data_IF_286593816979
#
_entry.id   IF_286593816979
#
_cell.length_a   1.000
_cell.length_b   1.000
_cell.length_c   1.000
_cell.angle_alpha   90.00
_cell.angle_beta   90.00
_cell.angle_gamma   90.00
#
_symmetry.space_group_name_H-M   'P 1'
#
loop_
_entity.id
_entity.type
_entity.pdbx_description
1 polymer ?
#
# COMPACT_ATOMS: atom_id res chain seq x y z
N UNK A 1 6.93 16.06 5.74
CA UNK A 1 6.80 13.85 5.67
C UNK A 1 8.39 13.86 6.67
N UNK A 2 8.17 13.46 7.89
CA UNK A 2 9.28 12.67 8.76
C UNK A 2 9.36 11.22 7.66
N UNK A 3 11.14 10.79 8.46
CA UNK A 3 11.44 9.54 8.43
C UNK A 3 10.19 8.16 7.80
N UNK A 4 9.83 8.47 9.58
CA UNK A 4 8.53 7.24 9.38
C UNK A 4 7.84 7.18 8.13
N UNK A 5 7.05 8.41 8.06
CA UNK A 5 6.13 8.84 6.82
C UNK A 5 6.67 8.26 5.32
N UNK A 6 8.17 8.93 5.46
CA UNK A 6 8.66 8.46 4.03
C UNK A 6 8.69 6.64 4.26
N UNK A 7 9.22 5.79 5.24
CA UNK A 7 9.13 5.16 4.79
C UNK A 7 7.94 4.07 4.50
N UNK A 8 6.90 4.45 5.37
CA UNK A 8 5.54 3.85 4.76
C UNK A 8 5.26 4.65 3.11
N UNK A 9 5.28 5.53 2.76
CA UNK A 9 5.42 5.81 1.18
C UNK A 9 5.91 4.67 0.52
N UNK A 10 7.44 4.42 1.04
CA UNK A 10 8.59 3.62 0.27
C UNK A 10 7.73 1.67 0.42
N UNK A 11 6.91 1.78 1.50
CA UNK A 11 6.44 0.38 1.73
C UNK A 11 5.69 0.28 1.04
N UNK A 12 4.40 1.19 0.68
CA UNK A 12 3.45 0.79 -0.30
C UNK A 12 4.22 0.70 -1.49
N UNK A 13 4.75 1.68 -1.83
CA UNK A 13 4.97 1.80 -3.38
C UNK A 13 5.88 0.40 -3.74
N UNK A 14 6.74 -0.39 -2.69
CA UNK A 14 7.13 -1.79 -2.60
C UNK A 14 6.30 -2.78 -3.13
N UNK A 15 4.69 -2.47 -2.25
CA UNK A 15 3.67 -3.32 -2.59
C UNK A 15 3.40 -3.23 -4.14
N UNK A 16 3.41 -2.62 -4.39
CA UNK A 16 2.98 -2.39 -5.97
C UNK A 16 3.94 -3.42 -7.13
N UNK A 17 5.44 -2.91 -6.35
CA UNK A 17 6.37 -4.17 -7.16
C UNK A 17 6.32 -5.62 -7.01
N UNK A 18 5.86 -5.85 -5.71
CA UNK A 18 5.96 -7.58 -4.98
C UNK A 18 5.01 -7.92 -5.60
N UNK A 19 3.79 -6.95 -6.03
CA UNK A 19 2.33 -7.16 -6.55
C UNK A 19 1.75 -7.46 -7.92
N UNK A 20 3.13 -6.88 -8.82
CA UNK A 20 3.38 -6.63 -9.96
C UNK A 20 2.29 -5.53 -10.85
N UNK A 21 1.53 -4.88 -10.06
CA UNK A 21 0.50 -3.58 -10.10
C UNK A 21 0.90 -2.88 -11.57
N UNK A 22 2.09 -2.50 -11.57
CA UNK A 22 2.40 -1.57 -12.62
C UNK A 22 2.07 -2.51 -13.99
N UNK A 23 2.58 -4.09 -13.95
CA UNK A 23 2.63 -4.48 -14.74
C UNK A 23 0.89 -4.97 -15.76
N UNK A 24 0.06 -5.19 -14.47
CA UNK A 24 -1.31 -5.72 -14.85
C UNK A 24 -2.25 -4.41 -15.21
N UNK A 25 -1.72 -3.27 -14.80
CA UNK A 25 -2.54 -1.73 -14.90
C UNK A 25 -1.42 -1.59 -16.86
N UNK A 26 -0.61 -1.69 -16.79
CA UNK A 26 -0.18 -1.64 -18.20
C UNK A 26 -1.09 -2.48 -19.16
N UNK A 27 -0.94 -3.71 -19.34
CA UNK A 27 -2.05 -4.73 -19.66
C UNK A 27 -3.18 -4.39 -19.56
N UNK A 28 -4.15 -4.14 -18.23
CA UNK A 28 -4.83 -4.05 -18.77
C UNK A 28 -5.72 -2.58 -19.56
N UNK A 29 -4.97 -1.32 -19.37
CA UNK A 29 -4.71 -0.07 -20.77
C UNK A 29 -4.84 -0.10 -21.94
N UNK A 30 -3.57 -1.25 -21.88
CA UNK A 30 -3.55 -1.77 -23.62
C UNK A 30 -4.95 -2.46 -24.09
N UNK A 31 -5.48 -3.41 -23.16
CA UNK A 31 -6.38 -4.25 -23.53
C UNK A 31 -7.80 -3.58 -23.81
N UNK A 32 -7.97 -2.47 -22.62
CA UNK A 32 -9.07 -1.24 -22.99
C UNK A 32 -9.13 -0.30 -23.92
N UNK A 33 -7.89 0.18 -24.14
CA UNK A 33 -7.64 0.73 -25.11
C UNK A 33 -7.78 0.30 -26.63
N UNK A 34 -6.99 -0.74 -26.92
CA UNK A 34 -7.79 -1.73 -28.06
C UNK A 34 -9.00 -2.31 -28.16
N UNK A 35 -9.58 -2.27 -27.08
CA UNK A 35 -11.07 -2.89 -27.13
C UNK A 35 -12.20 -1.78 -27.79
N UNK A 36 -11.80 -0.44 -26.95
CA UNK A 36 -12.32 0.87 -27.59
C UNK A 36 -12.50 0.97 -29.20
N UNK A 37 -10.92 0.59 -29.94
CA UNK A 37 -10.80 0.72 -31.26
C UNK A 37 -12.05 -0.13 -32.32
N UNK A 38 -11.99 -1.41 -31.20
CA UNK A 38 -12.16 -2.47 -32.09
C UNK A 38 -13.56 -2.85 -31.69
N UNK A 39 -13.99 -3.01 -30.62
CA UNK A 39 -15.86 -2.85 -30.48
C UNK A 39 -16.51 -1.49 -30.17
N UNK A 40 -16.06 -0.84 -30.77
CA UNK A 40 -16.94 0.49 -30.92
C UNK A 40 -17.67 1.08 -29.52
N UNK A 41 -16.80 1.09 -28.37
CA UNK A 41 -17.38 1.22 -27.13
C UNK A 41 -18.80 1.08 -26.69
N UNK A 42 -18.88 -0.23 -26.56
CA UNK A 42 -20.38 -1.11 -26.08
C UNK A 42 -20.09 -1.63 -24.81
N UNK A 43 -21.31 -2.34 -24.09
CA UNK A 43 -21.50 -2.54 -22.88
C UNK A 43 -20.66 -3.57 -22.30
N UNK A 44 -19.88 -4.14 -23.29
CA UNK A 44 -18.47 -5.23 -22.68
C UNK A 44 -17.65 -4.03 -22.45
N UNK A 45 -16.88 -3.29 -23.32
CA UNK A 45 -15.68 -2.48 -22.97
C UNK A 45 -16.52 -1.75 -21.45
N UNK A 46 -17.54 -1.42 -20.79
CA UNK A 46 -17.68 -0.83 -20.08
C UNK A 46 -17.39 -1.45 -18.75
N UNK A 47 -18.14 -2.82 -19.05
CA UNK A 47 -18.70 -4.04 -17.58
C UNK A 47 -16.89 -4.21 -17.72
N UNK A 48 -15.46 -4.28 -18.69
CA UNK A 48 -14.74 -4.65 -18.24
C UNK A 48 -13.48 -3.40 -17.80
N UNK A 49 -14.02 -2.38 -18.04
CA UNK A 49 -13.64 -0.95 -17.38
C UNK A 49 -13.91 -1.08 -16.02
N UNK A 50 -15.29 -1.13 -15.51
CA UNK A 50 -15.70 -0.94 -14.24
C UNK A 50 -14.77 -2.11 -13.16
N UNK A 51 -14.17 -3.51 -13.86
CA UNK A 51 -13.69 -4.43 -13.50
C UNK A 51 -12.61 -3.93 -12.86
N UNK A 52 -11.80 -3.55 -14.15
CA UNK A 52 -10.75 -2.90 -14.13
C UNK A 52 -10.13 -1.73 -12.79
N UNK A 53 -11.55 -0.64 -12.69
CA UNK A 53 -11.20 0.32 -11.88
C UNK A 53 -11.40 -0.28 -10.15
N UNK A 54 -12.36 -1.19 -10.50
CA UNK A 54 -12.50 -1.92 -9.03
C UNK A 54 -11.10 -3.06 -8.33
N UNK A 55 -10.35 -3.64 -9.40
CA UNK A 55 -9.13 -4.28 -9.15
C UNK A 55 -8.34 -3.10 -8.97
N UNK A 56 -8.45 -1.97 -9.32
CA UNK A 56 -7.39 -0.88 -8.89
C UNK A 56 -7.13 -0.46 -8.03
N UNK A 57 -8.29 -0.13 -7.32
CA UNK A 57 -8.74 0.14 -5.60
C UNK A 57 -8.42 -1.50 -4.71
N UNK A 58 -8.73 -2.18 -5.20
CA UNK A 58 -7.96 -3.50 -4.33
C UNK A 58 -6.76 -3.72 -4.41
N UNK A 59 -6.40 -3.00 -5.49
CA UNK A 59 -4.35 -2.32 -5.02
C UNK A 59 -3.81 -1.75 -4.17
N UNK A 60 -4.61 -0.55 -4.29
CA UNK A 60 -4.33 0.40 -3.65
C UNK A 60 -4.09 -0.16 -2.10
N UNK A 61 -5.55 -0.83 -1.53
CA UNK A 61 -5.94 -1.53 -0.49
C UNK A 61 -4.79 -2.39 -0.05
N UNK A 62 -4.75 -3.49 -1.19
CA UNK A 62 -2.77 -4.25 -0.56
C UNK A 62 -1.83 -3.73 -0.81
N UNK A 63 -1.71 -2.06 -1.13
CA UNK A 63 -0.49 -2.04 -0.58
C UNK A 63 -0.34 -1.08 0.64
N UNK A 64 -1.33 -0.20 1.02
CA UNK A 64 -1.65 -0.28 2.23
C UNK A 64 -1.59 -0.77 3.56
N UNK A 65 -1.89 -2.16 2.90
CA UNK A 65 -1.71 -3.22 4.15
C UNK A 65 -0.40 -3.03 4.09
N UNK A 66 0.68 -3.54 3.13
CA UNK A 66 2.26 -4.09 2.89
C UNK A 66 2.51 -3.00 3.63
N UNK A 67 2.32 -1.41 3.62
CA UNK A 67 2.87 -0.51 4.29
C UNK A 67 2.75 -0.84 6.36
N UNK A 68 1.31 -0.77 6.33
CA UNK A 68 1.10 -1.02 7.58
C UNK A 68 1.68 -2.32 8.13
N UNK A 69 2.05 -3.36 7.52
CA UNK A 69 2.98 -4.37 8.12
C UNK A 69 3.99 -3.84 8.33
N UNK A 70 4.65 -2.98 7.37
CA UNK A 70 5.92 -2.20 7.58
C UNK A 70 6.39 -1.75 8.70
N UNK A 71 5.36 -0.82 8.77
CA UNK A 71 4.87 0.26 10.08
C UNK A 71 4.61 -0.59 11.40
N UNK A 72 4.63 -1.73 11.51
CA UNK A 72 3.56 -1.99 12.61
C UNK A 72 2.05 -2.21 13.14
N UNK A 73 1.81 -1.16 12.00
CA UNK A 73 0.16 -0.88 12.60
C UNK A 73 -0.49 0.16 11.48
N UNK A 74 -1.34 0.92 11.66
CA UNK A 74 -2.03 1.70 11.01
C UNK A 74 -1.72 3.15 10.47
N UNK A 75 -1.74 3.68 12.02
CA UNK A 75 -1.09 5.27 12.18
C UNK A 75 -0.60 5.66 11.59
N UNK A 76 0.69 5.50 11.17
CA UNK A 76 1.34 6.24 10.48
C UNK A 76 0.96 6.27 8.66
N UNK A 77 0.48 4.75 8.37
CA UNK A 77 0.23 5.00 7.19
C UNK A 77 -1.11 5.60 6.71
N UNK A 78 -2.02 6.50 7.70
CA UNK A 78 -3.34 7.35 7.93
C UNK A 78 -2.87 8.52 7.88
N UNK A 79 -1.64 8.73 8.90
CA UNK A 79 -1.09 10.24 8.78
C UNK A 79 -0.76 10.30 7.60
N UNK A 80 0.04 9.42 6.77
CA UNK A 80 0.40 9.95 5.36
C UNK A 80 -0.81 10.09 4.67
N UNK A 81 -1.92 9.64 4.59
CA UNK A 81 -3.49 9.67 3.96
C UNK A 81 -3.66 11.05 4.29
N UNK A 82 -3.69 10.84 5.45
CA UNK A 82 -4.23 12.63 5.96
C UNK A 82 -3.17 13.86 5.54
N UNK A 83 -1.83 13.56 5.35
CA UNK A 83 -0.83 14.72 5.03
C UNK A 83 -0.99 14.89 3.03
N UNK A 84 -1.39 13.84 2.48
CA UNK A 84 -1.77 13.88 1.20
C UNK A 84 -3.33 14.47 0.88
N UNK A 85 -4.12 13.82 1.85
CA UNK A 85 -5.11 15.09 1.58
C UNK A 85 -5.84 16.00 1.65
N UNK A 86 -4.61 16.66 3.14
CA UNK A 86 -4.48 18.14 3.29
C UNK A 86 -3.87 19.36 2.44
N UNK A 87 -2.46 18.23 1.90
CA UNK A 87 -1.31 19.15 1.00
C UNK A 87 -0.67 19.78 1.60
N UNK A 88 -0.49 19.32 2.79
CA UNK A 88 0.49 20.46 4.06
C UNK A 88 0.15 19.92 4.90
N UNK A 89 1.84 19.71 5.69
CA UNK A 89 2.45 19.24 6.81
C UNK A 89 2.03 19.92 8.04
N UNK A 90 1.23 21.28 7.75
CA UNK A 90 0.78 22.06 9.10
C UNK A 90 -0.31 21.63 9.35
N UNK A 91 -1.68 21.24 7.92
CA UNK A 91 -2.89 21.36 8.00
C UNK A 91 -2.87 19.63 8.24
N UNK A 92 -2.29 18.91 8.27
CA UNK A 92 -2.46 17.49 8.25
C UNK A 92 -1.88 17.31 10.23
N UNK A 93 -1.47 18.40 10.76
CA UNK A 93 -1.59 18.05 12.20
C UNK A 93 -2.30 18.41 13.21
N UNK A 94 -3.67 19.38 12.23
CA UNK A 94 -4.31 19.22 12.98
C UNK A 94 -5.47 18.92 12.68
N UNK A 95 -5.39 17.90 11.79
CA UNK A 95 -6.61 17.01 11.52
C UNK A 95 -6.52 15.76 12.72
N UNK A 96 -7.80 16.07 13.23
CA UNK A 96 -8.02 14.74 14.20
C UNK A 96 -8.21 13.31 13.92
N UNK A 97 -7.60 12.40 13.90
CA UNK A 97 -7.68 11.35 12.97
C UNK A 97 -8.90 10.59 13.26
N UNK A 98 -9.70 10.27 14.53
CA UNK A 98 -10.77 10.07 14.52
C UNK A 98 -11.90 10.50 14.12
N UNK A 99 -11.94 11.37 13.99
CA UNK A 99 -13.23 12.24 13.03
C UNK A 99 -12.94 12.42 11.72
N UNK A 100 -11.62 12.07 11.18
CA UNK A 100 -11.18 12.36 10.06
C UNK A 100 -11.67 10.24 9.50
N UNK A 101 -11.50 9.43 10.56
CA UNK A 101 -11.79 8.48 9.87
C UNK A 101 -13.61 7.96 10.38
N UNK A 102 -14.11 9.33 11.06
CA UNK A 102 -15.93 9.26 11.38
C UNK A 102 -16.44 9.33 10.08
N UNK A 103 -15.55 10.70 9.76
CA UNK A 103 -16.15 11.10 8.21
C UNK A 103 -16.29 9.93 7.18
N UNK A 104 -15.43 8.84 7.17
CA UNK A 104 -15.37 7.88 5.98
C UNK A 104 -16.20 6.76 6.24
N UNK A 105 -16.96 6.52 7.69
CA UNK A 105 -17.72 5.47 7.89
C UNK A 105 -18.81 6.11 7.70
N UNK A 106 -19.29 7.42 7.92
CA UNK A 106 -20.20 8.20 7.67
C UNK A 106 -20.29 8.48 6.22
N UNK A 107 -19.52 8.24 5.11
CA UNK A 107 -19.86 8.11 3.88
C UNK A 107 -19.95 6.89 3.34
N UNK A 108 -19.20 6.03 3.93
CA UNK A 108 -19.26 4.44 3.83
C UNK A 108 -21.38 4.09 3.73
N UNK A 109 -21.42 4.40 5.06
CA UNK A 109 -22.95 4.35 5.63
C UNK A 109 -24.11 4.47 5.07
N UNK A 110 -24.06 6.20 4.04
CA UNK A 110 -24.67 7.13 3.44
C UNK A 110 -24.70 6.72 2.07
N UNK A 111 -23.68 5.92 1.43
CA UNK A 111 -23.43 5.23 0.17
C UNK A 111 -24.17 3.52 -0.07
N UNK A 112 -24.36 3.05 0.98
CA UNK A 112 -25.05 1.67 1.46
C UNK A 112 -26.41 2.02 1.40
N UNK A 113 -27.03 3.49 1.69
CA UNK A 113 -28.53 3.40 2.15
C UNK A 113 -29.65 3.11 0.81
N UNK A 114 -29.05 3.24 -0.43
CA UNK A 114 -29.64 3.48 -1.10
C UNK A 114 -29.16 2.65 -2.56
N UNK A 115 -29.56 1.58 -3.43
CA UNK A 115 -29.02 1.64 -4.51
C UNK A 115 -28.91 2.54 -6.01
N UNK A 116 -29.87 3.66 -5.66
CA UNK A 116 -29.17 4.87 -6.30
C UNK A 116 -28.00 5.40 -5.67
N UNK A 117 -28.19 5.57 -4.83
CA UNK A 117 -26.37 5.98 -3.92
C UNK A 117 -25.15 5.32 -4.51
N UNK A 118 -25.67 4.08 -4.51
CA UNK A 118 -24.93 3.09 -5.46
C UNK A 118 -24.60 3.44 -6.21
N UNK A 119 -25.57 3.36 -7.29
CA UNK A 119 -24.91 3.86 -8.40
C UNK A 119 -24.41 5.51 -8.95
N UNK A 120 -24.56 6.08 -7.93
CA UNK A 120 -23.90 7.58 -8.24
C UNK A 120 -22.40 7.30 -7.44
N UNK A 121 -22.78 6.71 -6.49
CA UNK A 121 -21.00 6.17 -5.85
C UNK A 121 -20.07 5.72 -7.12
N UNK A 122 -20.88 4.95 -7.78
CA UNK A 122 -19.91 3.95 -8.84
C UNK A 122 -19.54 5.16 -9.70
N UNK A 123 -20.41 5.95 -9.73
CA UNK A 123 -20.12 6.48 -11.64
C UNK A 123 -19.22 8.10 -10.82
N UNK A 124 -19.31 8.91 -9.87
CA UNK A 124 -18.39 8.91 -9.04
C UNK A 124 -16.47 8.52 -9.43
N UNK A 125 -16.51 7.27 -8.66
CA UNK A 125 -15.49 6.81 -8.39
C UNK A 125 -15.09 6.48 -9.68
N UNK A 126 -15.98 6.22 -10.69
CA UNK A 126 -15.59 6.09 -12.01
C UNK A 126 -14.17 6.56 -12.53
N UNK A 127 -14.21 8.00 -12.53
CA UNK A 127 -13.29 8.90 -12.37
C UNK A 127 -11.94 9.25 -11.60
N UNK A 128 -12.08 8.31 -10.56
CA UNK A 128 -11.09 8.71 -9.80
C UNK A 128 -10.10 7.25 -9.60
N UNK A 129 -8.80 8.05 -10.30
CA UNK A 129 -7.58 6.74 -9.99
C UNK A 129 -7.51 6.42 -8.60
N UNK A 130 -7.47 7.27 -7.44
CA UNK A 130 -7.42 6.87 -6.06
C UNK A 130 -8.82 6.86 -5.30
N UNK A 131 -9.14 5.90 -4.40
CA UNK A 131 -10.10 5.96 -3.56
C UNK A 131 -9.95 6.83 -2.89
N UNK A 132 -10.75 7.70 -2.48
CA UNK A 132 -10.85 8.75 -0.97
C UNK A 132 -10.15 8.09 -0.09
N UNK A 133 -8.45 9.35 0.52
CA UNK A 133 -7.62 8.66 1.66
C UNK A 133 -8.32 8.48 2.61
N UNK A 134 -9.42 9.14 3.20
CA UNK A 134 -10.13 8.65 4.30
C UNK A 134 -10.61 7.23 4.85
N UNK A 135 -11.56 7.20 3.59
CA UNK A 135 -12.13 5.71 3.31
C UNK A 135 -10.52 4.55 3.35
N UNK A 136 -9.73 4.75 2.84
CA UNK A 136 -8.57 4.05 2.86
C UNK A 136 -7.47 3.64 4.53
N UNK A 137 -7.84 4.83 4.87
CA UNK A 137 -7.36 4.63 6.11
C UNK A 137 -7.94 4.09 7.30
N UNK A 138 -9.31 4.22 7.10
CA UNK A 138 -10.42 3.79 7.89
C UNK A 138 -10.35 1.91 7.56
N UNK A 139 -10.22 1.84 6.18
CA UNK A 139 -10.07 0.22 5.73
C UNK A 139 -8.68 -0.13 6.37
N UNK A 140 -7.60 0.28 6.19
CA UNK A 140 -6.60 -0.20 6.90
C UNK A 140 -6.20 -0.39 8.28
N UNK A 141 -6.91 0.48 9.12
CA UNK A 141 -7.10 0.70 10.67
C UNK A 141 -7.74 -0.99 11.01
N UNK A 142 -9.60 -1.25 10.47
CA UNK A 142 -10.74 -2.07 10.74
C UNK A 142 -9.40 -3.43 10.14
N UNK A 143 -8.81 -3.57 8.98
CA UNK A 143 -8.17 -4.18 9.00
C UNK A 143 -6.95 -5.46 9.77
N UNK A 144 -5.97 -3.67 10.86
CA UNK A 144 -5.03 -3.95 11.19
C UNK A 144 -6.18 -4.64 12.83
N UNK A 145 -6.76 -4.29 13.05
CA UNK A 145 -7.94 -5.26 13.72
C UNK A 145 -8.46 -6.62 13.77
N UNK A 146 -8.12 -7.46 12.68
CA UNK A 146 -8.30 -8.34 12.21
C UNK A 146 -7.43 -9.56 12.75
N UNK A 147 -7.65 -10.59 12.81
CA UNK A 147 -6.87 -11.96 12.64
C UNK A 147 -5.58 -12.11 11.75
N UNK A 148 -5.97 -11.59 10.64
CA UNK A 148 -5.49 -11.78 9.38
C UNK A 148 -4.27 -11.07 9.75
N UNK A 149 -4.17 -9.63 9.93
CA UNK A 149 -3.24 -8.51 10.50
C UNK A 149 -1.88 -9.83 11.66
N UNK A 150 -3.03 -9.98 12.61
CA UNK A 150 -2.14 -10.87 13.92
C UNK A 150 -1.36 -11.42 13.40
N UNK A 151 -1.95 -12.50 12.63
CA UNK A 151 -0.93 -13.41 11.95
C UNK A 151 0.14 -12.98 11.07
N UNK A 152 -0.12 -12.07 10.51
CA UNK A 152 0.73 -12.06 9.64
C UNK A 152 1.98 -11.09 10.65
N UNK A 153 1.91 -10.50 11.56
CA UNK A 153 2.86 -9.84 12.51
C UNK A 153 3.39 -10.64 13.27
N UNK A 154 2.49 -11.96 13.61
CA UNK A 154 3.50 -13.58 14.70
C UNK A 154 3.97 -13.92 13.55
N UNK A 155 3.85 -14.22 12.24
CA UNK A 155 4.76 -14.34 10.97
C UNK A 155 6.01 -13.72 11.32
N UNK A 156 5.56 -12.66 10.74
CA UNK A 156 6.93 -11.28 10.99
C UNK A 156 8.14 -11.62 11.58
N UNK A 157 7.57 -11.87 13.13
CA UNK A 157 8.21 -11.25 14.23
C UNK A 157 8.60 -12.76 14.46
N UNK A 158 8.22 -13.81 14.25
CA UNK A 158 8.74 -15.70 14.89
C UNK A 158 9.44 -15.70 13.17
N UNK A 159 9.65 -15.12 12.37
CA UNK A 159 11.09 -15.13 11.28
C UNK A 159 11.79 -13.93 11.01
N UNK A 160 11.92 -13.30 12.32
CA UNK A 160 13.08 -12.65 12.03
C UNK A 160 13.99 -13.55 11.91
N UNK A 161 14.69 -13.31 10.90
CA UNK A 161 15.76 -14.68 10.62
C UNK A 161 17.35 -14.13 11.80
N UNK A 162 17.35 -15.20 12.07
CA UNK A 162 18.62 -15.05 12.93
C UNK A 162 19.19 -15.01 11.78
N UNK A 163 19.80 -14.10 11.45
CA UNK A 163 21.11 -14.04 11.16
C UNK A 163 22.40 -14.44 10.88
N UNK A 164 22.01 -16.26 10.57
CA UNK A 164 23.30 -17.07 11.24
C UNK A 164 24.52 -16.24 9.78
N UNK A 165 25.19 -15.41 10.58
CA UNK A 165 26.56 -14.64 10.05
C UNK A 165 27.16 -15.79 9.45
N UNK A 166 27.38 -16.69 8.72
CA UNK A 166 28.06 -17.58 8.37
C UNK A 166 29.38 -16.60 8.19
N UNK A 167 30.55 -17.12 8.66
CA UNK A 167 31.88 -16.09 8.66
C UNK A 167 32.11 -16.43 6.86
N UNK A 168 32.24 -15.24 6.20
CA UNK A 168 32.77 -15.30 5.05
C UNK A 168 31.56 -15.49 3.96
N UNK A 169 30.36 -14.90 4.22
CA UNK A 169 29.86 -15.02 3.35
C UNK A 169 28.35 -13.88 3.72
N UNK A 170 28.01 -13.19 2.52
CA UNK A 170 27.14 -11.94 3.09
C UNK A 170 25.67 -12.55 2.83
N UNK A 171 24.83 -12.31 4.17
CA UNK A 171 23.80 -12.42 4.06
C UNK A 171 22.68 -11.80 3.38
N UNK A 172 23.12 -10.84 2.69
CA UNK A 172 22.15 -10.37 1.54
C UNK A 172 22.16 -10.92 0.12
N UNK A 173 23.08 -11.51 -0.51
CA UNK A 173 23.65 -11.65 -1.24
C UNK A 173 23.73 -13.42 -1.69
N UNK A 174 24.05 -13.85 -0.32
CA UNK A 174 24.73 -14.99 -0.78
C UNK A 174 26.55 -14.83 -0.93
N UNK A 175 27.18 -14.33 -1.40
CA UNK A 175 28.22 -14.01 -2.17
C UNK A 175 29.84 -14.36 -1.38
N UNK A 176 30.57 -14.86 -0.94
CA UNK A 176 31.90 -14.86 -0.54
C UNK A 176 32.24 -13.17 -0.40
N UNK A 177 32.55 -12.96 1.18
CA UNK A 177 33.12 -12.03 1.74
C UNK A 177 34.42 -12.04 2.69
N UNK A 178 34.97 -10.41 2.02
CA UNK A 178 36.33 -11.13 3.21
C UNK A 178 35.63 -10.05 4.71
N UNK A 179 36.64 -10.52 5.25
CA UNK A 179 36.84 -10.05 7.14
C UNK A 179 36.83 -8.71 7.47
N UNK A 180 37.41 -7.75 6.07
CA UNK A 180 38.17 -6.86 6.61
C UNK A 180 37.10 -6.04 5.60
N UNK A 181 36.00 -6.18 5.27
CA UNK A 181 34.69 -5.71 4.38
C UNK A 181 33.71 -4.94 5.38
N UNK A 182 33.37 -3.79 5.44
CA UNK A 182 32.60 -3.34 6.18
C UNK A 182 31.19 -3.01 5.23
N UNK A 183 31.20 -3.12 4.76
CA UNK A 183 29.86 -2.96 3.52
C UNK A 183 30.23 -4.47 2.01
N UNK A 184 28.94 -5.22 2.24
CA UNK A 184 29.33 -5.94 0.44
C UNK A 184 29.79 -5.34 -0.90
N UNK A 185 30.74 -5.44 -1.08
CA UNK A 185 31.12 -5.11 -2.29
C UNK A 185 29.93 -5.06 -3.53
N UNK A 186 29.04 -6.23 -3.17
CA UNK A 186 28.33 -6.55 -4.84
C UNK A 186 26.93 -6.52 -4.15
N UNK A 187 26.41 -5.86 -2.81
CA UNK A 187 25.10 -5.62 -2.80
C UNK A 187 24.80 -4.37 -1.93
N UNK A 188 25.80 -3.48 -1.54
CA UNK A 188 25.82 -2.85 -0.57
C UNK A 188 25.55 -3.01 0.75
N UNK A 189 25.29 -3.92 1.27
CA UNK A 189 24.73 -4.46 2.91
C UNK A 189 25.72 -4.85 4.07
N UNK A 190 25.54 -3.70 4.80
CA UNK A 190 26.55 -3.52 5.87
C UNK A 190 26.62 -5.48 6.47
N UNK A 191 28.01 -5.30 6.35
CA UNK A 191 28.11 -7.02 7.52
C UNK A 191 28.75 -7.33 8.66
N UNK A 192 29.30 -5.43 8.76
CA UNK A 192 29.31 -5.03 10.26
C UNK A 192 28.76 -4.92 11.23
N UNK A 193 27.71 -5.49 12.45
CA UNK A 193 27.07 -4.46 13.37
C UNK A 193 28.36 -3.71 14.12
N UNK A 194 28.08 -2.69 14.63
CA UNK A 194 28.74 -1.92 15.92
C UNK A 194 28.92 -2.79 17.01
N UNK A 195 29.41 -3.22 17.62
CA UNK A 195 29.27 -3.67 18.93
C UNK A 195 29.41 -2.67 19.90
N UNK A 196 28.01 -2.87 20.48
CA UNK A 196 27.78 -1.77 21.01
C UNK A 196 28.84 -2.15 22.71
N UNK A 197 29.87 -1.44 22.97
CA UNK A 197 30.24 -1.57 24.46
C UNK A 197 29.41 -0.75 24.86
#
# INVERSE_FOLDING_TARGET
MDEKQLTAVIAHECGHIACRHVLYHTMANMVLGAGSAILGGNLITAGLQLAFFHWQRCSELSCDRAAAVCMDGYETVAEVMALLASGSAELAKRIDMELYMEQADDYRNFMNDSGWNKMLQYYALMNQSHPFLSVRALEVREWCGSDSFKNIMDYKYEQKPRLVIRKGICPGCGRETKEEWEFCRFCGRRLRGKEQS
#
